data_IF_091583768551
#
_entry.id   IF_091583768551
#
_cell.length_a   1.000
_cell.length_b   1.000
_cell.length_c   1.000
_cell.angle_alpha   90.00
_cell.angle_beta   90.00
_cell.angle_gamma   90.00
#
_symmetry.space_group_name_H-M   'P 1'
#
loop_
_entity.id
_entity.type
_entity.pdbx_description
1 polymer ?
#
# COMPACT_ATOMS: atom_id res chain seq x y z
N UNK A 1 14.16 5.91 5.68
CA UNK A 1 13.04 5.74 5.06
C UNK A 1 13.67 6.09 3.48
N UNK A 2 13.46 5.37 2.61
CA UNK A 2 13.46 6.15 1.47
C UNK A 2 12.27 6.93 0.53
N UNK A 3 12.73 8.27 0.03
CA UNK A 3 11.41 9.15 -0.36
C UNK A 3 11.65 8.98 -2.12
N UNK A 4 11.14 8.88 -2.73
CA UNK A 4 11.20 9.18 -4.23
C UNK A 4 10.22 10.11 -4.64
N UNK A 5 10.69 10.99 -5.82
CA UNK A 5 9.65 11.84 -6.52
C UNK A 5 9.01 11.32 -8.00
N UNK A 6 7.77 10.55 -7.99
CA UNK A 6 7.24 10.25 -9.37
C UNK A 6 6.07 11.40 -9.95
N UNK A 7 6.28 11.36 -10.71
CA UNK A 7 5.47 11.92 -11.85
C UNK A 7 3.81 10.76 -11.83
N UNK A 8 2.56 11.36 -12.68
CA UNK A 8 1.71 10.75 -12.96
C UNK A 8 1.82 9.51 -14.03
N UNK A 9 1.27 8.51 -13.67
CA UNK A 9 2.07 7.03 -14.45
C UNK A 9 3.40 6.86 -14.56
N UNK A 10 4.13 7.48 -13.38
CA UNK A 10 5.42 6.97 -13.83
C UNK A 10 5.13 5.65 -12.20
N UNK A 11 6.20 4.50 -12.27
CA UNK A 11 5.89 3.30 -11.80
C UNK A 11 7.12 3.22 -10.44
N UNK A 12 7.17 2.31 -9.87
CA UNK A 12 8.39 1.93 -8.37
C UNK A 12 7.92 0.35 -8.88
N UNK A 13 8.74 -0.05 -8.40
CA UNK A 13 9.09 -1.77 -8.28
C UNK A 13 9.31 -2.01 -7.12
N UNK A 14 8.66 -2.56 -6.24
CA UNK A 14 9.51 -3.18 -4.96
C UNK A 14 9.31 -4.86 -5.06
N UNK A 15 11.17 -4.83 -4.41
CA UNK A 15 11.45 -6.60 -5.38
C UNK A 15 10.85 -7.16 -6.71
N UNK A 16 10.62 -7.80 -6.98
CA UNK A 16 10.91 -8.29 -8.27
C UNK A 16 8.79 -7.98 -8.74
N UNK A 17 7.93 -8.13 -7.79
CA UNK A 17 7.03 -8.66 -8.64
C UNK A 17 5.33 -7.55 -7.72
N UNK A 18 6.23 -6.58 -7.06
CA UNK A 18 4.86 -5.46 -7.00
C UNK A 18 5.31 -4.15 -7.69
N UNK A 19 4.46 -3.80 -8.22
CA UNK A 19 4.49 -2.11 -8.83
C UNK A 19 3.74 -1.44 -8.45
N UNK A 20 4.20 0.08 -7.69
CA UNK A 20 3.11 0.81 -7.52
C UNK A 20 2.99 1.82 -8.67
N UNK A 21 1.97 2.59 -9.02
CA UNK A 21 1.69 3.83 -10.09
C UNK A 21 1.33 4.70 -9.27
N UNK A 22 1.66 5.95 -9.51
CA UNK A 22 0.47 6.57 -9.15
C UNK A 22 -0.33 7.58 -10.14
N UNK A 23 -1.71 7.12 -10.25
CA UNK A 23 -2.80 7.27 -11.04
C UNK A 23 -3.34 8.98 -11.18
N UNK A 24 -2.93 9.58 -10.03
CA UNK A 24 -4.21 10.87 -9.80
C UNK A 24 -3.24 11.32 -8.86
N UNK A 25 -3.25 12.44 -8.61
CA UNK A 25 -2.50 13.88 -7.88
C UNK A 25 -3.57 14.91 -7.77
N UNK A 26 -4.22 14.72 -6.28
CA UNK A 26 -5.01 16.12 -6.58
C UNK A 26 -3.94 17.12 -5.54
N UNK A 27 -5.02 17.63 -4.93
CA UNK A 27 -4.74 19.09 -3.74
C UNK A 27 -4.14 18.33 -2.41
N UNK A 28 -4.98 17.87 -2.15
CA UNK A 28 -5.06 17.14 -0.71
C UNK A 28 -4.93 15.24 -1.06
N UNK A 29 -4.97 14.65 -1.80
CA UNK A 29 -4.85 13.76 -1.60
C UNK A 29 -3.94 12.84 -2.95
N UNK A 30 -3.48 11.85 -2.90
CA UNK A 30 -3.19 10.59 -4.33
C UNK A 30 -3.77 9.57 -4.03
N UNK A 31 -4.47 9.18 -5.48
CA UNK A 31 -4.33 8.12 -6.23
C UNK A 31 -3.75 6.79 -6.47
N UNK A 32 -3.15 5.88 -5.97
CA UNK A 32 -2.19 5.22 -6.07
C UNK A 32 -2.68 3.58 -6.22
N UNK A 33 -2.06 3.36 -7.51
CA UNK A 33 -2.47 2.06 -8.10
C UNK A 33 -1.36 1.23 -7.01
N UNK A 34 -1.67 0.09 -7.34
CA UNK A 34 -0.87 -1.40 -6.86
C UNK A 34 -0.86 -2.46 -7.30
N UNK A 35 -0.13 -3.30 -8.00
CA UNK A 35 -0.02 -4.71 -8.72
C UNK A 35 0.97 -5.53 -7.93
N UNK A 36 -0.10 -6.30 -7.32
CA UNK A 36 1.11 -7.23 -6.27
C UNK A 36 0.36 -8.62 -6.46
N UNK A 37 1.38 -9.36 -6.64
CA UNK A 37 0.63 -10.90 -6.74
C UNK A 37 -0.51 -11.42 -5.40
N UNK A 38 -0.99 -12.22 -5.82
CA UNK A 38 -2.07 -13.04 -4.10
C UNK A 38 -1.41 -13.25 -3.53
N UNK A 39 0.01 -13.73 -3.53
CA UNK A 39 1.02 -13.66 -1.77
C UNK A 39 1.43 -12.79 -0.96
N UNK A 40 1.27 -11.33 -1.56
CA UNK A 40 1.72 -10.42 -0.98
C UNK A 40 -0.14 -9.49 -0.91
N UNK A 41 -0.56 -9.32 0.37
CA UNK A 41 -1.53 -8.56 0.58
C UNK A 41 -1.41 -7.17 0.96
N UNK A 42 -2.07 -6.54 0.17
CA UNK A 42 -1.81 -5.24 0.63
C UNK A 42 -3.45 -4.26 1.04
N UNK A 43 -2.88 -3.63 2.18
CA UNK A 43 -3.91 -2.77 3.11
C UNK A 43 -3.75 -1.27 2.75
N UNK A 44 -4.83 -0.98 2.95
CA UNK A 44 -4.57 0.99 3.62
C UNK A 44 -4.23 0.97 4.99
N UNK A 45 -3.34 1.72 5.29
CA UNK A 45 -2.82 1.48 6.98
C UNK A 45 -4.09 1.46 8.21
N UNK A 46 -5.18 1.96 8.12
CA UNK A 46 -5.97 2.03 8.66
C UNK A 46 -6.75 0.99 9.00
N UNK A 47 -7.24 -0.21 7.56
CA UNK A 47 -7.43 -0.87 7.68
C UNK A 47 -6.70 -2.27 8.11
N UNK A 48 -5.08 -2.17 7.94
CA UNK A 48 -4.53 -2.64 8.42
C UNK A 48 -4.20 -2.92 9.72
N UNK A 49 -4.48 -1.65 10.47
CA UNK A 49 -4.43 -1.55 11.68
C UNK A 49 -5.46 -2.06 12.61
N UNK A 50 -6.94 -1.90 11.75
CA UNK A 50 -7.73 -2.88 12.73
C UNK A 50 -8.07 -4.51 12.22
N UNK A 51 -7.41 -4.80 11.50
CA UNK A 51 -6.97 -6.32 11.10
C UNK A 51 -6.06 -6.68 12.15
N UNK A 52 -5.08 -6.15 12.75
CA UNK A 52 -3.89 -5.88 13.45
C UNK A 52 -4.50 -6.23 15.09
N UNK A 53 -5.89 -5.43 15.16
CA UNK A 53 -6.23 -4.98 16.11
C UNK A 53 -7.00 -6.08 16.63
N UNK A 54 -7.25 -6.84 15.86
CA UNK A 54 -8.49 -7.89 16.65
C UNK A 54 -7.85 -9.41 16.61
N UNK A 55 -6.47 -9.23 15.45
CA UNK A 55 -5.90 -10.93 15.54
C UNK A 55 -5.42 -10.68 17.08
N UNK A 56 -5.10 -9.81 17.74
CA UNK A 56 -4.57 -9.21 18.97
C UNK A 56 -5.59 -10.08 20.24
N UNK A 57 -6.76 -9.43 19.68
CA UNK A 57 -7.64 -9.26 20.68
C UNK A 57 -8.19 -11.44 20.81
N UNK A 58 -7.92 -11.51 19.63
CA UNK A 58 -8.35 -13.47 19.28
C UNK A 58 -7.31 -14.26 20.21
N UNK A 59 -5.98 -13.39 19.93
CA UNK A 59 -4.55 -14.36 20.42
C UNK A 59 -4.51 -13.72 22.55
N UNK A 60 -5.62 -12.96 22.84
CA UNK A 60 -5.43 -12.81 23.92
C UNK A 60 -7.02 -13.57 25.12
N UNK A 61 -6.88 -15.09 24.51
CA UNK A 61 -7.94 -15.91 24.92
C UNK A 61 -7.15 -17.28 25.15
#
# INVERSE_FOLDING_TARGET
MLVLTRKINEKIIIGDDVEIVLVDIGKDQVKIGINAPRSVKVHRWEVYEEIQKENREAAKI
#
